data_IF_859889333795
#
_entry.id   IF_859889333795
#
_cell.length_a   1.000
_cell.length_b   1.000
_cell.length_c   1.000
_cell.angle_alpha   90.00
_cell.angle_beta   90.00
_cell.angle_gamma   90.00
#
_symmetry.space_group_name_H-M   'P 1'
#
loop_
_entity.id
_entity.type
_entity.pdbx_description
1 polymer ?
#
# COMPACT_ATOMS: atom_id res chain seq x y z
N UNK A 1 -30.62 3.06 -17.53
CA UNK A 1 -29.12 3.60 -17.59
C UNK A 1 -28.15 3.67 -17.28
N UNK A 2 -27.40 2.47 -16.87
CA UNK A 2 -26.26 2.66 -15.90
C UNK A 2 -25.14 3.18 -16.28
N UNK A 3 -24.76 4.49 -15.38
CA UNK A 3 -23.74 5.63 -15.65
C UNK A 3 -22.47 4.26 -15.24
N UNK A 4 -22.03 4.17 -16.60
CA UNK A 4 -21.05 3.05 -16.47
C UNK A 4 -19.36 4.18 -15.52
N UNK A 5 -19.46 4.90 -14.48
CA UNK A 5 -18.43 5.76 -14.12
C UNK A 5 -16.81 5.19 -14.20
N UNK A 6 -16.57 5.63 -15.24
CA UNK A 6 -15.03 4.99 -15.60
C UNK A 6 -14.21 5.63 -14.10
N UNK A 7 -14.14 4.93 -12.81
CA UNK A 7 -13.40 5.07 -12.26
C UNK A 7 -11.91 4.70 -13.06
N UNK A 8 -11.26 5.89 -12.81
CA UNK A 8 -10.40 6.18 -12.89
C UNK A 8 -9.28 6.10 -11.87
N UNK A 9 -8.33 5.18 -12.14
CA UNK A 9 -7.37 4.73 -11.39
C UNK A 9 -7.12 5.30 -10.46
N UNK A 10 -6.62 5.20 -8.88
CA UNK A 10 -6.36 5.91 -8.02
C UNK A 10 -5.10 6.50 -8.54
N UNK A 11 -4.31 6.20 -8.62
CA UNK A 11 -2.97 6.48 -9.21
C UNK A 11 -2.70 7.56 -10.23
N UNK A 12 -3.76 7.40 -11.15
CA UNK A 12 -3.89 8.58 -12.05
C UNK A 12 -4.28 9.40 -11.72
N UNK A 13 -5.87 9.62 -10.79
CA UNK A 13 -6.27 10.74 -9.91
C UNK A 13 -5.68 11.83 -9.32
N UNK A 14 -4.56 10.79 -8.24
CA UNK A 14 -3.57 11.11 -7.31
C UNK A 14 -2.24 12.05 -8.24
N UNK A 15 -2.15 11.47 -9.46
CA UNK A 15 -0.99 12.09 -10.58
C UNK A 15 -1.36 13.49 -10.41
N UNK A 16 -2.88 13.62 -11.60
CA UNK A 16 -3.26 14.55 -11.95
C UNK A 16 -3.98 15.99 -10.61
N UNK A 17 -3.82 15.45 -9.77
CA UNK A 17 -4.10 16.16 -8.67
C UNK A 17 -2.77 16.66 -7.69
N UNK A 18 -2.17 15.65 -7.39
CA UNK A 18 -0.67 16.66 -7.66
C UNK A 18 -0.36 17.78 -8.73
N UNK A 19 -0.15 17.37 -9.94
CA UNK A 19 0.30 17.85 -11.04
C UNK A 19 -0.56 19.52 -11.10
N UNK A 20 -2.04 19.67 -10.95
CA UNK A 20 -2.71 20.52 -10.92
C UNK A 20 -2.22 21.43 -9.60
N UNK A 21 -2.14 20.77 -8.58
CA UNK A 21 -1.71 21.62 -7.50
C UNK A 21 -0.51 22.35 -7.31
N UNK A 22 0.60 21.48 -7.90
CA UNK A 22 2.07 22.27 -8.46
C UNK A 22 1.59 23.67 -9.74
N UNK A 23 0.64 23.23 -10.31
CA UNK A 23 -0.15 23.97 -11.74
C UNK A 23 -0.17 25.41 -10.52
N UNK A 24 -0.97 25.32 -10.15
CA UNK A 24 -1.72 26.10 -9.15
C UNK A 24 -0.79 27.21 -8.62
N UNK A 25 0.24 26.53 -7.98
CA UNK A 25 1.55 26.86 -6.53
C UNK A 25 2.23 27.55 -7.71
N UNK A 26 2.48 27.46 -9.25
CA UNK A 26 3.52 28.02 -10.07
C UNK A 26 2.45 29.44 -10.43
N UNK A 27 1.23 28.93 -10.27
CA UNK A 27 0.65 30.00 -11.14
C UNK A 27 0.43 31.65 -10.03
N UNK A 28 0.30 31.28 -8.64
CA UNK A 28 0.32 31.76 -7.91
C UNK A 28 1.57 32.72 -7.76
N UNK A 29 2.43 31.47 -7.40
CA UNK A 29 3.86 32.38 -7.27
C UNK A 29 4.20 33.90 -8.42
N UNK A 30 3.86 33.45 -9.72
CA UNK A 30 3.61 33.95 -10.98
C UNK A 30 3.44 35.22 -10.62
N UNK A 31 1.84 34.93 -10.00
CA UNK A 31 0.54 36.31 -9.83
C UNK A 31 0.94 36.82 -8.60
N UNK A 32 0.92 36.20 -7.53
CA UNK A 32 1.17 36.93 -6.24
C UNK A 32 2.87 37.39 -5.94
N UNK A 33 3.71 36.93 -6.56
CA UNK A 33 4.81 37.25 -6.72
C UNK A 33 5.27 38.47 -6.89
N UNK A 34 5.13 38.88 -7.91
CA UNK A 34 5.48 40.54 -8.12
C UNK A 34 4.95 41.49 -7.07
N UNK A 35 4.24 40.82 -6.70
CA UNK A 35 3.01 41.91 -5.51
C UNK A 35 3.87 41.82 -4.26
N UNK A 36 4.12 40.89 -3.97
CA UNK A 36 5.14 40.91 -2.39
C UNK A 36 7.18 41.33 -3.09
N UNK A 37 7.41 40.87 -4.20
CA UNK A 37 8.50 41.09 -4.68
C UNK A 37 8.51 41.76 -6.05
N UNK A 38 8.78 43.23 -6.03
CA UNK A 38 8.52 43.83 -7.20
C UNK A 38 9.70 43.60 -8.23
N UNK A 39 11.33 42.95 -7.96
CA UNK A 39 12.08 43.14 -8.40
C UNK A 39 12.42 41.32 -8.42
N UNK A 40 11.12 40.66 -8.10
CA UNK A 40 12.01 39.13 -7.91
C UNK A 40 12.35 38.55 -9.43
N UNK A 41 13.13 37.55 -9.50
CA UNK A 41 13.04 36.62 -10.69
C UNK A 41 11.65 35.82 -11.32
N UNK A 42 11.30 35.78 -11.76
CA UNK A 42 9.68 35.10 -12.36
C UNK A 42 10.19 34.60 -13.14
N UNK A 43 9.26 33.14 -13.51
CA UNK A 43 9.06 31.99 -14.65
C UNK A 43 8.72 32.73 -15.86
N UNK A 44 8.95 32.85 -16.97
CA UNK A 44 8.26 32.84 -17.94
C UNK A 44 6.68 31.76 -18.82
N UNK A 45 5.81 32.68 -18.70
CA UNK A 45 4.48 32.45 -18.98
C UNK A 45 4.85 31.04 -20.05
N UNK A 46 5.55 31.05 -20.87
CA UNK A 46 5.77 30.05 -22.26
C UNK A 46 6.24 28.88 -21.89
N UNK A 47 6.52 29.19 -20.62
CA UNK A 47 7.56 27.97 -19.99
C UNK A 47 6.59 26.81 -18.99
N UNK A 48 5.55 27.55 -18.17
CA UNK A 48 4.06 26.76 -17.69
C UNK A 48 3.86 25.60 -18.15
N UNK A 49 3.37 25.16 -19.87
CA UNK A 49 2.93 24.14 -20.16
C UNK A 49 3.79 22.92 -19.94
N UNK A 50 5.65 23.43 -20.22
CA UNK A 50 6.57 22.49 -20.33
C UNK A 50 6.65 21.74 -18.66
N UNK A 51 6.70 22.72 -18.11
CA UNK A 51 7.18 22.75 -16.56
C UNK A 51 6.13 21.24 -15.72
N UNK A 52 4.94 22.15 -16.26
CA UNK A 52 3.29 21.04 -16.45
C UNK A 52 3.23 19.57 -16.73
N UNK A 53 3.97 19.54 -18.20
CA UNK A 53 4.50 18.48 -19.12
C UNK A 53 5.56 17.25 -18.22
N UNK A 54 6.81 18.07 -17.81
CA UNK A 54 7.50 17.43 -16.84
C UNK A 54 6.84 17.04 -15.89
N UNK A 55 6.50 17.97 -14.62
CA UNK A 55 5.87 17.45 -13.38
C UNK A 55 4.81 15.86 -13.72
N UNK A 56 4.35 15.99 -15.02
CA UNK A 56 3.33 14.83 -15.17
C UNK A 56 4.28 13.48 -15.32
N UNK A 57 4.92 13.77 -16.10
CA UNK A 57 6.59 12.66 -16.63
C UNK A 57 6.88 12.17 -15.37
N UNK A 58 7.20 13.19 -14.35
CA UNK A 58 8.37 12.83 -12.94
C UNK A 58 7.24 12.26 -12.31
N UNK A 59 5.58 12.61 -11.94
CA UNK A 59 5.01 12.18 -10.98
C UNK A 59 4.72 11.06 -11.11
N UNK A 60 4.16 10.85 -12.45
CA UNK A 60 3.49 9.64 -13.18
C UNK A 60 4.66 8.31 -13.12
N UNK A 61 5.78 8.76 -13.64
CA UNK A 61 6.81 7.84 -13.51
C UNK A 61 7.04 7.60 -12.54
N UNK A 62 7.17 8.10 -11.44
CA UNK A 62 7.20 8.27 -9.97
C UNK A 62 5.96 7.03 -9.02
N UNK A 63 4.35 7.05 -9.49
CA UNK A 63 3.88 6.32 -9.23
C UNK A 63 3.65 5.44 -10.07
N UNK A 64 4.16 4.93 -10.67
CA UNK A 64 4.16 3.89 -11.83
C UNK A 64 5.36 2.81 -10.96
N UNK A 65 6.27 3.69 -10.74
CA UNK A 65 7.10 2.49 -10.25
C UNK A 65 7.06 2.39 -8.72
N UNK A 66 6.10 2.79 -7.76
CA UNK A 66 5.82 2.79 -6.74
C UNK A 66 4.72 1.72 -6.79
N UNK A 67 4.01 2.05 -7.61
CA UNK A 67 2.77 0.56 -7.46
C UNK A 67 3.86 -1.03 -8.23
N UNK A 68 4.80 -0.70 -8.70
CA UNK A 68 5.12 -2.08 -9.14
C UNK A 68 5.97 -2.55 -7.82
N UNK A 69 6.69 -1.62 -7.38
CA UNK A 69 7.73 -1.98 -6.02
C UNK A 69 5.96 -2.61 -4.67
N UNK A 70 5.24 -1.99 -4.51
CA UNK A 70 4.26 -2.24 -3.87
C UNK A 70 3.83 -3.55 -4.32
N UNK A 71 3.41 -4.07 -5.82
CA UNK A 71 2.94 -5.46 -5.66
C UNK A 71 4.22 -6.40 -5.27
N UNK A 72 5.22 -6.08 -6.05
CA UNK A 72 5.98 -7.27 -5.39
C UNK A 72 6.35 -7.19 -3.73
N UNK A 73 6.40 -6.05 -2.95
CA UNK A 73 5.99 -6.20 -1.68
C UNK A 73 5.25 -6.81 -1.13
N UNK A 74 4.16 -6.72 -1.62
CA UNK A 74 2.63 -7.67 -0.95
C UNK A 74 2.75 -8.93 -1.38
N UNK A 75 3.18 -9.51 -2.67
CA UNK A 75 3.90 -10.73 -2.56
C UNK A 75 4.63 -11.51 -1.97
N UNK A 76 5.83 -10.59 -1.40
CA UNK A 76 6.78 -11.25 -0.36
C UNK A 76 6.06 -11.37 0.93
N UNK A 77 4.75 -10.19 1.38
CA UNK A 77 4.12 -10.33 2.78
C UNK A 77 3.57 -11.32 3.02
N UNK A 78 2.50 -11.64 1.20
CA UNK A 78 1.49 -12.77 1.54
C UNK A 78 2.25 -14.27 1.70
N UNK A 79 3.49 -13.98 0.98
CA UNK A 79 3.97 -15.38 1.21
C UNK A 79 4.68 -15.72 2.72
N UNK A 80 5.12 -14.37 3.24
CA UNK A 80 5.18 -14.27 4.68
C UNK A 80 3.99 -15.03 5.71
N UNK A 81 2.98 -14.13 5.38
CA UNK A 81 1.81 -14.47 6.00
C UNK A 81 1.38 -15.95 6.32
N UNK A 82 1.34 -16.47 4.78
CA UNK A 82 1.37 -17.37 4.54
C UNK A 82 2.00 -18.86 5.04
N UNK A 83 2.94 -18.85 5.95
CA UNK A 83 4.21 -19.43 6.19
C UNK A 83 3.81 -19.73 7.81
N UNK A 84 3.62 -17.97 8.13
CA UNK A 84 3.10 -17.98 9.66
C UNK A 84 1.82 -18.78 9.78
N UNK A 85 0.77 -18.44 9.18
CA UNK A 85 -0.20 -19.43 9.30
C UNK A 85 -0.21 -20.75 8.88
N UNK A 86 0.43 -21.15 8.11
CA UNK A 86 0.90 -22.93 8.19
C UNK A 86 1.68 -23.02 9.54
N UNK A 87 2.55 -22.52 10.27
CA UNK A 87 3.22 -22.94 11.24
C UNK A 87 1.93 -22.88 12.84
N UNK A 88 1.61 -22.13 12.60
CA UNK A 88 0.39 -21.80 13.78
C UNK A 88 -0.96 -22.91 13.45
N UNK A 89 -0.62 -23.87 12.58
CA UNK A 89 -1.66 -24.47 12.00
C UNK A 89 -1.09 -25.84 12.19
N UNK A 90 0.29 -25.92 12.39
CA UNK A 90 1.07 -27.20 12.82
C UNK A 90 1.23 -27.16 14.21
N UNK A 91 1.49 -25.93 15.11
CA UNK A 91 1.79 -25.86 16.40
C UNK A 91 0.06 -25.70 17.11
N UNK A 92 -1.08 -25.89 16.44
CA UNK A 92 -1.98 -26.03 17.14
C UNK A 92 -2.64 -27.73 16.84
N UNK A 93 -2.42 -28.37 15.60
CA UNK A 93 -2.41 -29.98 15.36
C UNK A 93 -1.23 -30.77 16.12
N UNK A 94 -0.13 -29.97 16.66
CA UNK A 94 0.52 -30.97 17.30
C UNK A 94 0.11 -30.78 18.79
N UNK A 95 -0.35 -29.47 19.52
CA UNK A 95 -1.19 -29.45 20.69
C UNK A 95 -2.57 -30.36 21.18
N UNK A 96 -3.15 -30.49 19.69
CA UNK A 96 -4.14 -31.45 19.43
C UNK A 96 -3.75 -32.84 19.75
N UNK A 97 -3.00 -33.14 18.99
CA UNK A 97 -2.29 -34.35 19.26
C UNK A 97 -1.73 -34.94 20.24
N UNK A 98 -1.02 -34.03 21.16
CA UNK A 98 -0.55 -34.05 22.62
C UNK A 98 -1.56 -34.55 23.81
N UNK A 99 -2.75 -33.63 23.45
CA UNK A 99 -3.82 -33.50 24.43
C UNK A 99 -5.03 -34.82 24.31
N UNK A 100 -4.54 -35.22 22.91
CA UNK A 100 -5.39 -36.37 22.78
C UNK A 100 -4.91 -37.70 23.19
N UNK A 101 -3.28 -38.05 23.35
CA UNK A 101 -2.55 -38.68 23.90
C UNK A 101 -2.43 -38.52 25.44
N UNK A 102 -2.40 -37.19 26.25
CA UNK A 102 -2.36 -37.11 27.51
C UNK A 102 -4.42 -37.90 28.26
N UNK A 103 -4.88 -37.80 27.28
CA UNK A 103 -6.69 -38.62 27.65
C UNK A 103 -6.15 -39.49 27.31
N UNK A 104 -5.86 -40.50 26.51
CA UNK A 104 -5.53 -41.51 26.11
C UNK A 104 -4.52 -42.50 27.39
N UNK A 105 -3.59 -41.53 27.94
CA UNK A 105 -2.85 -42.16 29.09
C UNK A 105 -3.45 -41.77 30.45
N UNK A 106 -4.32 -41.10 30.72
CA UNK A 106 -4.85 -40.53 31.78
C UNK A 106 -6.16 -41.76 31.78
N UNK A 107 -6.55 -42.31 30.56
CA UNK A 107 -7.63 -43.37 30.92
C UNK A 107 -6.75 -44.68 31.08
N UNK A 108 -5.37 -44.83 30.42
CA UNK A 108 -5.30 -46.31 30.80
C UNK A 108 -4.66 -46.43 32.22
N UNK A 109 -4.27 -45.02 32.75
CA UNK A 109 -3.90 -45.03 34.10
C UNK A 109 -5.23 -45.54 35.67
N UNK A 110 -6.36 -45.13 35.06
CA UNK A 110 -7.33 -45.22 35.72
C UNK A 110 -8.22 -46.51 35.53
N UNK A 111 -8.32 -47.13 34.51
CA UNK A 111 -8.44 -48.71 34.10
C UNK A 111 -7.18 -50.20 35.07
N UNK A 112 -6.40 -49.18 35.37
CA UNK A 112 -5.21 -49.92 35.93
C UNK A 112 -5.71 -49.99 37.61
N UNK A 113 -6.51 -48.50 37.93
CA UNK A 113 -6.81 -48.03 39.79
C UNK A 113 -7.99 -49.15 39.71
N UNK A 114 -8.54 -49.43 38.66
CA UNK A 114 -10.10 -49.84 39.21
C UNK A 114 -9.88 -51.49 38.93
N UNK A 115 -8.87 -51.85 38.81
CA UNK A 115 -8.35 -53.43 38.53
C UNK A 115 -8.22 -53.96 40.24
N UNK A 116 -7.41 -53.42 40.98
CA UNK A 116 -6.83 -53.55 42.19
C UNK A 116 -7.98 -53.87 43.56
#
# INVERSE_FOLDING_TARGET
MAKKSSKMPKWIRDTLETVIMIAVLMAAYNFFGPLVFKNGSYFPWWTYPYSVGAALLIVGAWNFAARKFRLLNQQLKDEEAAKQRAQAEREKQAARQDQQEAVKRRNRNQSKQQSR
#
